data_IF_801644630534
#
_entry.id   IF_801644630534
#
_cell.length_a   1.000
_cell.length_b   1.000
_cell.length_c   1.000
_cell.angle_alpha   90.00
_cell.angle_beta   90.00
_cell.angle_gamma   90.00
#
_symmetry.space_group_name_H-M   'P 1'
#
loop_
_entity.id
_entity.type
_entity.pdbx_description
1 polymer ?
#
# COMPACT_ATOMS: atom_id res chain seq x y z
N UNK A 1 4.39 5.72 5.54
CA UNK A 1 3.65 5.15 6.91
C UNK A 1 4.51 3.99 7.48
N UNK A 2 4.34 4.32 9.13
CA UNK A 2 4.84 3.11 10.10
C UNK A 2 4.31 1.68 9.10
N UNK A 3 5.26 0.54 10.08
CA UNK A 3 5.72 -0.73 9.81
C UNK A 3 4.46 -1.48 9.91
N UNK A 4 3.99 -0.94 11.01
CA UNK A 4 2.79 -1.89 11.75
C UNK A 4 1.02 -1.44 10.93
N UNK A 5 0.93 -0.04 10.16
CA UNK A 5 0.40 0.37 8.85
C UNK A 5 0.78 -0.39 8.08
N UNK A 6 2.05 -0.45 7.60
CA UNK A 6 1.99 -0.92 6.14
C UNK A 6 1.58 -2.80 6.11
N UNK A 7 2.05 -3.49 7.57
CA UNK A 7 1.85 -4.65 7.84
C UNK A 7 0.10 -4.89 7.51
N UNK A 8 -0.91 -3.99 8.00
CA UNK A 8 -2.24 -4.16 7.87
C UNK A 8 -2.83 -3.76 6.45
N UNK A 9 -1.93 -3.08 5.74
CA UNK A 9 -2.19 -2.35 4.47
C UNK A 9 -2.01 -3.99 3.54
N UNK A 10 -0.97 -4.61 3.46
CA UNK A 10 -0.53 -5.85 3.21
C UNK A 10 -0.97 -7.14 3.52
N UNK A 11 -1.99 -7.10 4.83
CA UNK A 11 -2.69 -8.31 5.00
C UNK A 11 -1.54 -8.81 5.63
N UNK A 12 -0.32 -8.60 6.30
CA UNK A 12 0.42 -9.47 6.89
C UNK A 12 0.29 -9.02 8.08
N UNK A 13 0.72 -9.76 9.15
CA UNK A 13 1.34 -9.75 10.44
C UNK A 13 2.07 -9.04 10.43
N UNK A 14 2.13 -7.96 11.95
CA UNK A 14 3.18 -7.10 12.24
C UNK A 14 4.52 -7.92 12.45
N UNK A 15 4.56 -9.14 13.10
CA UNK A 15 6.10 -10.10 13.14
C UNK A 15 6.41 -10.37 11.55
N UNK A 16 5.47 -10.26 10.84
CA UNK A 16 6.25 -11.01 9.18
C UNK A 16 6.67 -9.90 8.54
N UNK A 17 5.91 -8.60 8.77
CA UNK A 17 6.92 -7.48 8.29
C UNK A 17 7.95 -6.77 9.07
N UNK A 18 8.48 -7.22 10.28
CA UNK A 18 9.32 -6.77 11.02
C UNK A 18 10.27 -8.25 10.60
N UNK A 19 9.82 -9.73 10.34
CA UNK A 19 10.95 -10.00 9.58
C UNK A 19 11.73 -9.68 8.60
N UNK A 20 10.88 -9.25 7.69
CA UNK A 20 10.99 -9.11 6.29
C UNK A 20 12.10 -7.64 6.50
N UNK A 21 12.17 -6.95 7.39
CA UNK A 21 12.27 -5.55 7.42
C UNK A 21 13.93 -6.10 7.91
N UNK A 22 13.85 -6.84 8.56
CA UNK A 22 15.39 -7.83 9.62
C UNK A 22 16.15 -8.67 8.48
N UNK A 23 15.60 -9.42 7.63
CA UNK A 23 15.92 -10.09 6.62
C UNK A 23 16.66 -9.05 5.31
N UNK A 24 16.56 -7.52 5.63
CA UNK A 24 16.60 -6.49 4.32
C UNK A 24 15.52 -7.09 2.98
N UNK A 25 14.45 -8.02 3.04
CA UNK A 25 13.92 -8.03 1.81
C UNK A 25 12.45 -7.63 1.76
N UNK A 26 12.28 -6.30 2.54
CA UNK A 26 11.67 -5.60 1.83
C UNK A 26 11.03 -5.11 0.89
N UNK A 27 10.38 -5.65 0.01
CA UNK A 27 10.21 -5.12 -1.39
C UNK A 27 10.17 -3.11 -1.53
N UNK A 28 9.94 -2.74 -0.31
CA UNK A 28 10.23 -1.13 -0.41
C UNK A 28 10.81 -0.18 0.06
N UNK A 29 11.59 1.30 -0.03
CA UNK A 29 12.76 1.58 1.19
C UNK A 29 11.30 1.87 1.99
N UNK A 30 12.57 0.97 3.25
CA UNK A 30 11.92 1.57 4.15
C UNK A 30 13.28 2.28 5.59
N UNK A 31 13.13 3.46 6.26
CA UNK A 31 14.23 3.42 7.22
C UNK A 31 14.19 3.51 8.68
N UNK A 32 14.58 3.26 9.56
CA UNK A 32 14.40 3.04 11.04
C UNK A 32 15.09 4.46 11.19
N UNK A 33 14.03 5.00 12.21
CA UNK A 33 14.79 6.34 13.11
C UNK A 33 14.87 5.83 14.03
N UNK A 34 16.35 7.06 14.72
CA UNK A 34 16.89 6.86 15.92
C UNK A 34 16.06 6.02 16.89
N UNK A 35 15.08 6.69 16.84
CA UNK A 35 13.80 6.14 18.02
C UNK A 35 13.95 4.84 17.66
N UNK A 36 14.16 3.73 17.00
CA UNK A 36 14.02 2.53 16.44
C UNK A 36 12.07 2.24 15.71
N UNK A 37 11.75 3.16 15.83
CA UNK A 37 10.54 3.36 14.73
C UNK A 37 10.70 2.96 13.32
N UNK A 38 10.32 2.19 12.71
CA UNK A 38 10.47 1.64 10.81
C UNK A 38 9.68 2.51 10.35
N UNK A 39 9.77 3.50 9.63
CA UNK A 39 8.99 4.24 8.58
C UNK A 39 8.98 3.42 7.10
N UNK A 40 7.92 3.01 6.40
CA UNK A 40 8.30 2.33 4.97
C UNK A 40 7.48 3.69 4.27
N UNK A 41 8.80 3.95 3.27
CA UNK A 41 8.24 4.75 2.30
C UNK A 41 7.59 3.80 1.13
N UNK A 42 6.74 3.91 1.07
CA UNK A 42 5.67 3.63 -0.09
C UNK A 42 5.82 4.87 -1.19
N UNK A 43 6.66 4.50 -1.96
CA UNK A 43 6.65 5.31 -3.28
C UNK A 43 4.69 5.63 -3.12
N UNK A 44 3.96 5.99 -3.21
CA UNK A 44 2.72 6.46 -3.04
C UNK A 44 2.05 5.86 -4.61
N UNK A 45 2.24 4.67 -4.55
CA UNK A 45 1.54 4.37 -5.40
C UNK A 45 0.25 5.36 -5.73
N UNK A 46 0.59 5.74 -7.07
CA UNK A 46 0.31 6.60 -8.24
C UNK A 46 -0.77 5.80 -8.39
N UNK A 47 -1.94 6.36 -7.66
CA UNK A 47 -3.45 6.27 -8.20
C UNK A 47 -2.83 6.42 -10.16
N UNK A 48 -3.02 5.11 -10.42
CA UNK A 48 -2.21 5.10 -12.02
C UNK A 48 -3.51 6.02 -12.43
N UNK A 49 -3.18 7.21 -12.91
CA UNK A 49 -3.79 7.62 -13.90
C UNK A 49 -4.14 7.16 -15.03
N UNK A 50 -3.99 6.24 -14.87
CA UNK A 50 -4.46 5.56 -16.39
C UNK A 50 -5.68 5.89 -16.27
N UNK A 51 -6.29 6.03 -17.65
CA UNK A 51 -7.98 6.47 -17.43
C UNK A 51 -9.04 5.97 -16.63
N UNK A 52 -9.05 5.72 -15.82
CA UNK A 52 -10.19 4.68 -15.66
C UNK A 52 -11.49 5.16 -16.53
N UNK A 53 -11.74 3.99 -17.13
CA UNK A 53 -12.74 3.88 -18.29
C UNK A 53 -14.34 3.84 -17.33
N UNK A 54 -14.92 4.86 -17.24
CA UNK A 54 -15.77 4.97 -16.48
C UNK A 54 -16.94 4.66 -17.62
N UNK A 55 -17.99 3.40 -17.23
CA UNK A 55 -19.33 2.87 -18.47
C UNK A 55 -20.50 3.29 -17.95
N UNK A 56 -20.85 4.22 -18.17
CA UNK A 56 -22.25 3.98 -18.50
C UNK A 56 -23.53 3.66 -19.29
N UNK A 57 -24.44 2.50 -18.63
CA UNK A 57 -25.58 2.17 -19.57
C UNK A 57 -26.79 3.09 -19.19
N UNK A 58 -27.21 3.50 -20.17
CA UNK A 58 -28.49 4.32 -19.75
C UNK A 58 -29.53 3.08 -21.19
N UNK A 59 -30.54 2.64 -19.97
CA UNK A 59 -31.69 2.32 -21.24
C UNK A 59 -32.96 2.80 -21.02
N UNK A 60 -33.50 3.94 -22.09
CA UNK A 60 -34.71 4.16 -22.37
C UNK A 60 -36.04 3.49 -22.43
N UNK A 61 -36.97 3.39 -21.82
CA UNK A 61 -38.25 2.72 -22.01
C UNK A 61 -38.93 4.08 -22.82
N UNK A 62 -39.35 3.28 -23.57
CA UNK A 62 -40.51 3.84 -24.81
C UNK A 62 -42.11 3.77 -24.22
N UNK A 63 -42.47 4.15 -23.91
CA UNK A 63 -44.26 4.39 -23.84
C UNK A 63 -45.35 3.86 -25.09
#
# INVERSE_FOLDING_TARGET
>A
MKLSTWAKKQGISYKTAWRLWKTGKLPLPAEQLATGTIIVKEPEASYEAGPSSVVLYARVSSS
#
